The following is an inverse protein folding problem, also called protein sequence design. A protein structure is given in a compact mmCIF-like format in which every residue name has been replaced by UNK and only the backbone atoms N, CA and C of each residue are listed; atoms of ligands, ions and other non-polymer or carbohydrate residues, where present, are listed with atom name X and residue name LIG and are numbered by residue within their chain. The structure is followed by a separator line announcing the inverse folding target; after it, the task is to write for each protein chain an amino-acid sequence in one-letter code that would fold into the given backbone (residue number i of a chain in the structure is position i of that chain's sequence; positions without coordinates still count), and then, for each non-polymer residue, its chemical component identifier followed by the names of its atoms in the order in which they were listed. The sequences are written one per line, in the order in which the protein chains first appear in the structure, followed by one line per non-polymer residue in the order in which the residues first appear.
data_IF_447004771969
#
_entry.id   IF_447004771969
#
_cell.length_a   1.000
_cell.length_b   1.000
_cell.length_c   1.000
_cell.angle_alpha   90.00
_cell.angle_beta   90.00
_cell.angle_gamma   90.00
#
_symmetry.space_group_name_H-M   'P 1'
#
loop_
_entity.id
_entity.type
_entity.pdbx_description
1 polymer ?
#
# COMPACT_ATOMS: atom_id res chain seq x y z
N UNK A 1 0.37 4.18 21.11
CA UNK A 1 -0.12 2.27 20.10
C UNK A 1 -0.22 2.51 18.96
N UNK A 2 0.95 1.96 18.13
CA UNK A 2 1.47 1.97 16.97
C UNK A 2 0.31 1.18 15.89
N UNK A 3 -0.41 1.28 15.03
CA UNK A 3 -1.76 0.71 14.50
C UNK A 3 -1.13 0.80 13.03
N UNK A 4 -0.65 -0.33 12.30
CA UNK A 4 -0.85 -0.63 10.82
C UNK A 4 -1.76 -0.98 9.99
N UNK A 5 -1.86 -0.40 9.56
CA UNK A 5 -2.48 -1.53 7.98
C UNK A 5 -2.36 -2.49 7.29
N UNK A 6 -2.98 -3.11 7.57
CA UNK A 6 -2.90 -4.69 6.90
C UNK A 6 -4.09 -5.12 5.79
N UNK A 7 -3.17 -5.79 4.45
CA UNK A 7 -4.49 -6.19 3.20
C UNK A 7 -4.19 -7.58 3.80
N UNK A 8 -5.13 -8.79 3.47
CA UNK A 8 -5.42 -9.76 3.05
C UNK A 8 -5.08 -9.83 1.51
N UNK A 9 -4.44 -11.01 1.52
CA UNK A 9 -3.80 -11.24 0.16
C UNK A 9 -4.78 -12.46 -0.43
N UNK A 10 -6.04 -12.31 -1.31
CA UNK A 10 -6.44 -13.37 -2.14
C UNK A 10 -6.29 -14.30 -2.84
N UNK A 11 -6.29 -15.18 -2.42
CA UNK A 11 -5.52 -16.55 -2.95
C UNK A 11 -6.41 -17.25 -4.54
N UNK A 12 -8.02 -16.26 -4.53
CA UNK A 12 -8.73 -16.45 -5.76
C UNK A 12 -9.05 -15.23 -6.43
N UNK A 13 -8.39 -15.34 -7.65
CA UNK A 13 -8.99 -13.87 -8.49
C UNK A 13 -10.56 -13.39 -8.02
N UNK A 14 -11.47 -14.53 -7.59
CA UNK A 14 -12.63 -13.91 -7.40
C UNK A 14 -12.79 -13.27 -6.02
N UNK A 15 -11.72 -13.15 -5.03
CA UNK A 15 -12.15 -12.53 -3.53
C UNK A 15 -11.25 -11.46 -3.72
N UNK A 16 -12.12 -10.45 -2.90
CA UNK A 16 -11.53 -9.09 -2.89
C UNK A 16 -10.95 -9.04 -1.76
N UNK A 17 -9.45 -8.35 -1.18
CA UNK A 17 -8.72 -7.72 -0.51
C UNK A 17 -9.22 -6.89 0.30
N UNK A 18 -9.31 -7.39 1.89
CA UNK A 18 -9.72 -6.68 2.84
C UNK A 18 -9.03 -6.36 3.50
N UNK A 19 -8.80 -4.68 4.00
CA UNK A 19 -8.31 -4.02 4.73
C UNK A 19 -8.49 -3.66 6.26
N UNK A 20 -7.56 -4.05 7.17
CA UNK A 20 -8.13 -3.82 8.86
C UNK A 20 -6.80 -3.22 9.10
N UNK A 21 -6.81 -2.65 10.57
CA UNK A 21 -6.09 -2.16 11.54
C UNK A 21 -5.58 -3.02 12.45
N UNK A 22 -4.17 -3.47 12.71
CA UNK A 22 -3.79 -4.16 13.52
C UNK A 22 -2.29 -3.29 14.45
N UNK A 23 -2.76 -3.48 15.60
CA UNK A 23 -2.06 -2.82 16.76
C UNK A 23 -0.72 -3.96 16.36
N UNK A 24 0.26 -3.71 16.37
CA UNK A 24 1.39 -4.22 16.36
C UNK A 24 2.72 -3.32 16.91
N UNK A 25 3.63 -3.85 17.60
CA UNK A 25 4.40 -2.91 18.53
C UNK A 25 5.98 -3.27 17.50
N UNK A 26 6.89 -1.80 17.52
CA UNK A 26 7.69 -2.38 16.57
C UNK A 26 8.89 -3.54 16.55
N UNK A 27 9.10 -3.97 17.85
CA UNK A 27 9.87 -5.08 18.61
C UNK A 27 9.36 -6.48 17.93
N UNK A 28 8.16 -6.23 17.44
CA UNK A 28 7.52 -7.13 17.30
C UNK A 28 7.89 -7.98 15.56
N UNK A 29 7.71 -9.12 15.15
CA UNK A 29 7.53 -9.48 13.49
C UNK A 29 6.30 -9.26 13.07
N UNK A 30 6.40 -8.40 11.36
CA UNK A 30 5.33 -8.78 11.13
C UNK A 30 4.09 -9.41 10.90
N UNK A 31 3.11 -9.44 11.08
CA UNK A 31 1.78 -9.90 11.12
C UNK A 31 1.85 -10.76 9.79
N UNK A 32 1.85 -11.93 9.48
CA UNK A 32 1.71 -12.83 8.09
C UNK A 32 0.50 -13.69 7.78
N UNK A 33 -0.59 -13.46 8.90
CA UNK A 33 -1.46 -14.26 8.66
C UNK A 33 -2.71 -13.43 9.69
N UNK A 34 -3.73 -13.26 9.13
CA UNK A 34 -5.51 -12.98 9.93
C UNK A 34 -5.64 -13.95 11.30
N UNK A 35 -5.67 -13.20 12.61
CA UNK A 35 -5.74 -13.74 13.50
C UNK A 35 -7.16 -14.49 12.69
N UNK A 36 -8.46 -14.36 12.74
CA UNK A 36 -9.60 -14.68 12.81
C UNK A 36 -10.05 -14.96 11.54
N UNK A 37 -9.51 -14.77 10.12
CA UNK A 37 -9.52 -15.84 8.94
C UNK A 37 -8.47 -16.71 8.59
N UNK A 38 -7.29 -16.84 9.22
CA UNK A 38 -6.14 -17.28 8.74
C UNK A 38 -5.90 -17.31 7.12
N UNK A 39 -5.97 -16.01 6.88
CA UNK A 39 -5.92 -15.48 5.67
C UNK A 39 -4.47 -15.31 5.72
N UNK A 40 -3.93 -15.04 4.52
CA UNK A 40 -2.37 -14.56 4.04
C UNK A 40 -2.38 -13.32 4.39
N UNK A 41 -1.70 -11.86 5.05
CA UNK A 41 -1.45 -11.02 4.59
C UNK A 41 -0.63 -10.17 4.93
N UNK A 42 -0.46 -9.18 4.33
CA UNK A 42 0.54 -7.59 4.53
C UNK A 42 0.31 -6.79 4.78
N UNK A 43 1.66 -5.88 5.25
CA UNK A 43 1.57 -4.44 5.87
C UNK A 43 1.29 -3.45 4.63
N UNK A 44 0.41 -2.80 4.57
CA UNK A 44 0.38 -1.80 3.66
C UNK A 44 1.83 -0.72 4.27
N UNK A 45 2.37 -0.05 3.38
CA UNK A 45 2.91 0.87 3.75
C UNK A 45 2.37 2.52 3.17
N UNK A 46 1.64 2.79 3.75
CA UNK A 46 1.02 4.17 3.12
C UNK A 46 1.70 5.13 2.91
N UNK A 47 3.09 5.26 2.69
CA UNK A 47 4.03 6.78 2.11
C UNK A 47 3.86 6.90 0.62
N UNK A 48 3.51 7.77 0.97
CA UNK A 48 3.13 8.36 -0.70
C UNK A 48 3.86 8.14 -1.79
N UNK A 49 2.75 7.24 -2.63
CA UNK A 49 3.02 6.56 -4.16
C UNK A 49 3.10 7.85 -5.13
N UNK A 50 4.15 8.39 -5.75
CA UNK A 50 3.76 9.07 -6.50
C UNK A 50 4.09 7.95 -7.80
N UNK A 51 3.09 7.62 -8.45
CA UNK A 51 2.72 6.59 -9.78
C UNK A 51 3.26 7.09 -10.29
N UNK A 52 4.57 7.39 -10.70
CA UNK A 52 5.26 7.32 -11.96
C UNK A 52 5.01 6.39 -12.58
N UNK A 53 3.68 5.23 -13.24
CA UNK A 53 3.30 4.69 -14.05
C UNK A 53 4.48 5.02 -15.42
N UNK A 54 5.73 4.66 -15.85
CA UNK A 54 6.29 4.08 -17.32
C UNK A 54 5.23 3.45 -18.02
N UNK A 55 4.11 3.88 -18.08
CA UNK A 55 3.08 3.11 -18.83
C UNK A 55 2.88 3.93 -20.13
N UNK A 56 4.09 3.29 -20.57
CA UNK A 56 3.65 4.05 -22.36
C UNK A 56 2.49 4.16 -23.02
N UNK A 57 1.47 5.29 -22.98
CA UNK A 57 1.40 5.78 -24.14
C UNK A 57 0.16 6.93 -23.24
N UNK A 58 0.65 8.04 -24.15
CA UNK A 58 -0.73 9.25 -24.22
C UNK A 58 -1.13 10.06 -23.24
N UNK A 59 0.02 11.32 -22.50
CA UNK A 59 -0.49 12.29 -22.28
C UNK A 59 -1.16 13.07 -21.64
N UNK A 60 -0.79 13.84 -20.45
CA UNK A 60 -1.57 15.26 -19.96
C UNK A 60 -0.18 15.98 -18.94
N UNK A 61 0.11 16.79 -19.57
CA UNK A 61 1.04 18.02 -18.99
C UNK A 61 0.65 18.14 -17.29
N UNK A 62 2.19 17.89 -17.02
CA UNK A 62 2.85 18.50 -15.87
C UNK A 62 4.07 19.99 -16.12
N UNK A 63 4.06 20.78 -17.36
CA UNK A 63 5.02 21.75 -16.75
C UNK A 63 3.94 22.66 -16.56
N UNK A 64 3.28 23.25 -15.66
CA UNK A 64 2.86 24.71 -15.82
C UNK A 64 3.40 24.95 -14.58
N UNK A 65 4.53 26.14 -14.28
CA UNK A 65 4.64 27.34 -13.40
C UNK A 65 6.03 27.04 -13.08
N UNK A 66 7.29 27.27 -12.77
CA UNK A 66 7.78 27.61 -12.02
C UNK A 66 9.61 27.84 -13.03
N UNK A 67 10.20 29.06 -13.20
CA UNK A 67 11.17 29.05 -13.50
C UNK A 67 12.47 28.54 -12.68
N UNK A 68 13.25 27.96 -12.89
CA UNK A 68 14.46 27.58 -11.92
C UNK A 68 15.94 28.39 -12.61
N UNK A 69 16.19 29.74 -12.12
CA UNK A 69 17.17 30.29 -11.58
C UNK A 69 18.49 29.36 -11.07
N UNK A 70 19.50 29.60 -11.30
CA UNK A 70 20.78 28.79 -11.17
C UNK A 70 21.91 28.61 -12.15
#
# INVERSE_FOLDING_TARGET
MPTYLYETIPRRPSEKPSQFEFFQWMEDAPLTEHPETGQPVRRIISGGISVSTNSSSAGSSCCSSGSCCG
#
